data_IF_821369704014
#
_entry.id   IF_821369704014
#
_cell.length_a   1.000
_cell.length_b   1.000
_cell.length_c   1.000
_cell.angle_alpha   90.00
_cell.angle_beta   90.00
_cell.angle_gamma   90.00
#
_symmetry.space_group_name_H-M   'P 1'
#
loop_
_entity.id
_entity.type
_entity.pdbx_description
1 polymer ?
#
# COMPACT_ATOMS: atom_id res chain seq x y z
N UNK A 1 2.14 5.55 16.26
CA UNK A 1 2.59 5.65 15.07
C UNK A 1 3.60 6.76 14.87
N UNK A 2 3.30 7.62 15.41
CA UNK A 2 3.85 9.26 16.13
C UNK A 2 5.26 8.79 16.42
N UNK A 3 5.34 7.86 17.19
CA UNK A 3 5.95 6.99 18.34
C UNK A 3 7.46 6.92 17.12
N UNK A 4 7.35 5.96 16.50
CA UNK A 4 7.76 5.80 15.50
C UNK A 4 9.20 6.64 14.71
N UNK A 5 8.97 7.64 14.55
CA UNK A 5 9.86 8.54 13.70
C UNK A 5 10.59 9.42 14.82
N UNK A 6 10.75 8.84 16.27
CA UNK A 6 11.24 10.02 17.30
C UNK A 6 12.71 10.73 16.50
N UNK A 7 13.32 10.12 15.80
CA UNK A 7 15.10 10.59 15.34
C UNK A 7 14.70 11.47 14.01
N UNK A 8 13.66 11.43 13.22
CA UNK A 8 13.27 12.49 12.38
C UNK A 8 12.92 13.72 12.75
N UNK A 9 12.20 13.69 13.50
CA UNK A 9 11.54 14.93 14.44
C UNK A 9 12.87 15.22 15.21
N UNK A 10 13.67 14.37 15.70
CA UNK A 10 14.58 15.00 16.41
C UNK A 10 15.86 15.91 15.62
N UNK A 11 15.90 15.56 14.66
CA UNK A 11 16.80 15.98 13.67
C UNK A 11 15.90 17.31 12.81
N UNK A 12 15.03 17.53 12.55
CA UNK A 12 13.83 18.41 11.96
C UNK A 12 14.25 19.70 13.07
N UNK A 13 14.05 19.03 14.47
CA UNK A 13 14.12 20.37 15.24
C UNK A 13 15.56 20.23 15.88
N UNK A 14 16.42 19.84 15.57
CA UNK A 14 17.87 20.38 15.72
C UNK A 14 17.91 21.41 14.36
N UNK A 15 18.02 21.25 13.16
CA UNK A 15 17.70 21.58 12.59
C UNK A 15 16.52 23.36 12.26
N UNK A 16 15.73 23.37 12.92
CA UNK A 16 14.78 24.08 13.58
C UNK A 16 15.64 25.26 14.35
N UNK A 17 16.51 25.03 15.00
CA UNK A 17 17.27 25.42 16.11
C UNK A 17 18.31 26.37 15.45
N UNK A 18 19.07 25.60 14.75
CA UNK A 18 19.80 26.11 14.11
C UNK A 18 19.42 26.95 13.07
N UNK A 19 18.75 27.00 12.37
CA UNK A 19 18.23 27.79 11.50
C UNK A 19 17.78 29.21 12.31
N UNK A 20 16.92 29.39 13.63
CA UNK A 20 15.49 30.30 14.03
C UNK A 20 17.32 30.77 14.73
N UNK A 21 18.19 30.21 15.60
CA UNK A 21 19.18 31.26 15.99
C UNK A 21 20.35 32.07 14.71
N UNK A 22 20.33 31.32 14.13
CA UNK A 22 20.80 32.47 13.07
C UNK A 22 19.74 33.75 12.50
N UNK A 23 18.35 33.29 12.13
CA UNK A 23 17.64 34.02 12.04
C UNK A 23 17.65 34.96 12.98
N UNK A 24 17.28 35.13 14.37
CA UNK A 24 17.13 35.84 15.25
C UNK A 24 17.69 36.75 15.24
N UNK A 25 19.11 36.90 14.53
CA UNK A 25 20.44 38.41 14.45
C UNK A 25 20.31 38.82 13.35
N UNK A 26 19.20 38.33 12.56
CA UNK A 26 19.08 39.28 11.62
C UNK A 26 17.37 40.04 11.41
N UNK A 27 17.42 41.27 11.69
CA UNK A 27 15.63 42.14 11.62
C UNK A 27 15.08 41.73 10.40
N UNK A 28 15.66 41.72 9.42
CA UNK A 28 14.74 41.29 7.79
C UNK A 28 15.14 39.79 7.77
N UNK A 29 14.88 38.74 8.51
CA UNK A 29 15.28 37.89 8.22
C UNK A 29 13.76 36.75 7.53
N UNK A 30 12.72 37.58 7.08
CA UNK A 30 11.98 36.67 6.05
C UNK A 30 12.53 37.03 4.59
N UNK A 31 13.55 37.90 4.39
CA UNK A 31 14.12 38.23 3.14
C UNK A 31 15.13 37.37 2.75
N UNK A 32 15.76 36.38 4.13
CA UNK A 32 16.71 35.83 3.65
C UNK A 32 16.32 34.10 3.09
N UNK A 33 17.32 34.22 2.24
CA UNK A 33 17.58 32.77 1.58
C UNK A 33 16.88 31.39 2.40
N UNK A 34 17.78 31.38 3.57
CA UNK A 34 17.93 30.62 4.79
C UNK A 34 16.57 30.28 5.32
N UNK A 35 15.76 31.24 5.38
CA UNK A 35 14.54 31.44 5.94
C UNK A 35 13.44 30.57 5.10
N UNK A 36 13.75 30.80 3.52
CA UNK A 36 12.55 30.57 2.56
C UNK A 36 12.88 29.35 1.78
N UNK A 37 14.07 28.86 2.32
CA UNK A 37 14.73 27.08 2.13
C UNK A 37 13.81 26.82 3.34
N UNK A 38 13.91 27.10 4.61
CA UNK A 38 13.40 26.43 6.34
C UNK A 38 12.06 26.28 5.91
N UNK A 39 11.24 27.38 5.16
CA UNK A 39 9.56 27.14 4.80
C UNK A 39 9.43 26.34 4.32
N UNK A 40 10.01 26.09 3.10
CA UNK A 40 9.90 24.85 2.20
C UNK A 40 9.95 23.42 2.81
N UNK A 41 10.91 23.60 3.42
CA UNK A 41 11.44 22.08 4.45
C UNK A 41 10.42 22.13 5.33
N UNK A 42 9.74 22.86 6.32
CA UNK A 42 8.58 22.41 7.43
C UNK A 42 7.37 22.16 6.51
N UNK A 43 7.05 22.99 5.39
CA UNK A 43 5.88 22.25 4.66
C UNK A 43 5.60 21.03 4.10
N UNK A 44 7.14 21.10 3.19
CA UNK A 44 7.77 19.26 2.85
C UNK A 44 7.66 18.80 3.93
N UNK A 45 8.18 18.62 5.37
CA UNK A 45 8.02 17.63 6.31
C UNK A 45 6.51 17.58 6.87
N UNK A 46 6.12 18.78 6.82
CA UNK A 46 4.54 18.67 6.98
C UNK A 46 3.64 17.68 6.15
N UNK A 47 3.73 17.74 4.69
CA UNK A 47 2.98 17.11 3.88
C UNK A 47 3.78 15.53 3.89
N UNK A 48 4.64 15.37 3.89
CA UNK A 48 5.58 13.92 4.16
C UNK A 48 4.55 12.99 5.45
N UNK A 49 4.90 13.71 6.81
CA UNK A 49 3.94 13.44 7.58
C UNK A 49 2.40 12.90 7.60
N UNK A 50 1.89 13.71 6.85
CA UNK A 50 0.29 13.95 7.09
C UNK A 50 0.47 12.71 5.64
N UNK A 51 1.66 12.53 4.83
CA UNK A 51 1.21 11.34 3.06
C UNK A 51 1.15 10.51 3.97
N UNK A 52 2.09 10.04 5.09
CA UNK A 52 2.53 8.56 5.64
C UNK A 52 1.55 8.32 6.63
N UNK A 53 0.83 9.17 7.16
CA UNK A 53 -0.30 8.93 7.97
C UNK A 53 -1.49 8.48 7.10
N UNK A 54 -1.88 9.10 6.25
CA UNK A 54 -2.75 8.55 5.39
C UNK A 54 -2.81 7.26 4.79
N UNK A 55 -1.89 7.26 3.83
CA UNK A 55 -1.08 5.87 3.05
C UNK A 55 -0.38 4.68 3.84
N UNK A 56 -0.16 5.05 4.99
CA UNK A 56 0.39 3.91 5.97
C UNK A 56 2.02 3.58 5.16
N UNK A 57 2.24 4.23 3.92
CA UNK A 57 3.37 4.42 3.56
C UNK A 57 4.65 5.09 4.21
N UNK A 58 5.74 4.28 4.46
CA UNK A 58 6.90 4.88 5.78
C UNK A 58 8.23 5.26 4.59
N UNK A 59 8.11 4.48 4.05
CA UNK A 59 9.47 4.60 2.69
C UNK A 59 9.92 5.95 2.66
N UNK A 60 9.53 6.54 1.97
CA UNK A 60 9.46 7.91 1.79
C UNK A 60 10.07 9.53 2.61
N UNK A 61 9.14 8.74 3.73
CA UNK A 61 9.65 10.06 5.07
C UNK A 61 11.23 9.41 5.46
N UNK A 62 11.76 8.72 5.57
CA UNK A 62 13.24 8.16 5.70
C UNK A 62 14.41 9.25 4.54
N UNK A 63 14.02 9.36 3.89
CA UNK A 63 14.84 10.41 2.80
C UNK A 63 15.22 11.89 3.61
N UNK A 64 14.33 12.50 4.89
CA UNK A 64 14.44 13.33 5.61
C UNK A 64 15.88 13.47 6.25
N UNK A 65 15.66 12.23 6.75
CA UNK A 65 17.11 12.17 7.63
C UNK A 65 18.17 12.39 7.54
N UNK A 66 19.00 11.87 5.72
CA UNK A 66 20.11 12.61 4.96
C UNK A 66 19.94 14.33 4.63
N UNK A 67 18.84 14.49 4.19
CA UNK A 67 18.34 15.90 3.76
C UNK A 67 18.40 16.98 5.13
N UNK A 68 17.42 16.43 6.02
CA UNK A 68 17.65 17.37 7.19
C UNK A 68 19.08 17.65 8.00
N UNK A 69 19.77 16.30 8.22
CA UNK A 69 21.29 16.57 8.25
C UNK A 69 22.25 16.98 7.94
N UNK A 70 21.77 17.20 6.38
CA UNK A 70 22.87 18.04 5.59
C UNK A 70 22.75 19.40 5.48
N UNK A 71 21.29 19.67 5.51
CA UNK A 71 20.89 21.60 5.76
C UNK A 71 21.22 21.98 6.84
N UNK A 72 21.07 21.32 8.05
CA UNK A 72 21.82 21.61 9.46
C UNK A 72 23.56 21.58 9.13
N UNK A 73 24.07 20.65 8.79
CA UNK A 73 25.13 20.62 8.35
C UNK A 73 25.64 21.83 7.85
N UNK A 74 25.38 22.35 6.97
CA UNK A 74 25.52 23.34 6.27
C UNK A 74 25.63 24.44 7.15
N UNK A 75 24.49 24.82 7.64
CA UNK A 75 24.32 26.13 8.28
C UNK A 75 25.20 26.19 9.62
N UNK A 76 25.51 25.17 10.40
CA UNK A 76 26.63 24.68 11.23
C UNK A 76 27.68 25.41 11.35
N UNK A 77 28.10 24.96 9.49
CA UNK A 77 29.26 25.72 9.22
C UNK A 77 29.44 27.10 9.26
N UNK A 78 28.52 27.41 9.20
CA UNK A 78 28.08 29.27 8.73
C UNK A 78 28.49 30.09 10.22
N UNK A 79 27.85 29.54 10.73
CA UNK A 79 27.19 30.54 11.92
C UNK A 79 27.48 29.93 13.31
N UNK A 80 27.90 28.95 13.99
CA UNK A 80 28.42 28.27 15.11
C UNK A 80 30.13 28.16 15.71
N UNK A 81 30.44 28.80 17.00
CA UNK A 81 31.47 28.83 17.65
C UNK A 81 31.94 27.29 17.29
N UNK A 82 30.91 26.08 18.07
CA UNK A 82 31.28 24.38 17.95
C UNK A 82 30.76 23.98 17.25
N UNK A 83 31.48 24.48 15.44
CA UNK A 83 30.72 24.20 14.83
C UNK A 83 31.23 22.15 14.23
N UNK A 84 32.69 22.08 14.74
CA UNK A 84 33.28 20.79 14.96
C UNK A 84 32.38 19.46 15.36
N UNK A 85 32.32 20.01 16.70
CA UNK A 85 31.69 19.01 17.67
C UNK A 85 30.13 18.89 17.08
N UNK A 86 29.49 19.90 17.08
CA UNK A 86 27.63 19.79 16.60
C UNK A 86 27.99 19.07 15.07
N UNK A 87 28.90 19.23 13.96
CA UNK A 87 29.07 18.66 12.62
C UNK A 87 29.14 16.82 12.56
N UNK A 88 30.30 17.02 13.42
CA UNK A 88 30.30 15.40 14.16
C UNK A 88 28.97 14.92 14.38
N UNK A 89 28.76 15.31 15.91
CA UNK A 89 27.34 14.84 16.25
C UNK A 89 26.44 14.48 15.19
N UNK A 90 25.85 15.76 14.41
CA UNK A 90 24.81 15.69 13.22
C UNK A 90 25.18 14.24 12.15
N UNK A 91 26.56 14.16 11.85
CA UNK A 91 26.65 12.86 11.17
C UNK A 91 26.63 11.64 11.62
N UNK A 92 27.21 11.31 12.98
CA UNK A 92 26.51 10.25 13.85
C UNK A 92 25.16 9.81 14.03
N UNK A 93 24.60 10.89 13.91
CA UNK A 93 23.03 11.03 14.24
C UNK A 93 22.24 10.48 13.02
N UNK A 94 23.06 11.11 11.90
CA UNK A 94 22.75 10.89 10.74
C UNK A 94 22.60 9.41 10.31
N UNK A 95 23.87 9.06 10.70
CA UNK A 95 24.16 7.16 10.13
C UNK A 95 23.49 6.23 10.91
N UNK A 96 23.56 6.92 12.45
CA UNK A 96 22.84 5.79 13.49
C UNK A 96 21.28 5.66 12.89
N UNK A 97 20.65 7.10 12.85
CA UNK A 97 19.65 7.15 12.35
C UNK A 97 19.05 6.15 11.05
N UNK A 98 19.72 6.34 10.27
CA UNK A 98 19.88 5.50 8.90
C UNK A 98 20.23 4.15 9.13
N UNK A 99 21.10 3.12 10.10
CA UNK A 99 21.41 1.99 10.22
C UNK A 99 19.93 1.85 10.87
N UNK A 100 19.53 2.52 12.01
CA UNK A 100 18.36 1.68 13.29
C UNK A 100 17.36 1.89 11.99
N UNK A 101 16.78 2.34 10.55
CA UNK A 101 15.83 2.54 10.17
C UNK A 101 16.10 1.19 8.92
N UNK A 102 17.82 1.01 8.49
CA UNK A 102 17.72 0.54 7.57
C UNK A 102 17.39 -1.17 8.50
N UNK A 103 17.88 -1.57 9.35
CA UNK A 103 17.77 -2.63 10.08
C UNK A 103 16.38 -2.94 10.43
N UNK A 104 15.72 -1.94 11.03
CA UNK A 104 13.84 -2.25 11.23
C UNK A 104 13.16 -2.42 9.67
N UNK A 105 13.34 -1.71 9.03
CA UNK A 105 12.82 -2.32 7.39
C UNK A 105 13.03 -3.03 6.68
N UNK A 106 14.37 -2.91 6.74
CA UNK A 106 15.21 -3.90 5.27
C UNK A 106 15.56 -5.45 6.23
N UNK A 107 15.93 -5.74 7.50
CA UNK A 107 15.84 -6.92 7.47
C UNK A 107 14.93 -7.04 8.48
N UNK A 108 14.55 -6.78 10.04
CA UNK A 108 13.65 -6.94 10.89
C UNK A 108 12.49 -6.77 9.93
N UNK A 109 11.95 -6.33 9.46
CA UNK A 109 10.48 -5.74 8.80
C UNK A 109 10.65 -6.10 7.12
N UNK A 110 11.22 -6.98 6.65
CA UNK A 110 11.70 -6.82 5.52
C UNK A 110 10.62 -7.55 4.17
N UNK A 111 9.65 -8.08 5.28
CA UNK A 111 8.65 -9.09 4.88
C UNK A 111 7.22 -8.27 5.96
N UNK A 112 6.72 -7.46 5.14
CA UNK A 112 5.85 -6.12 6.29
C UNK A 112 4.70 -7.06 7.09
N UNK A 113 4.09 -7.82 6.17
CA UNK A 113 3.02 -8.53 6.46
C UNK A 113 3.67 -10.09 6.66
N UNK A 114 4.55 -10.64 6.81
CA UNK A 114 4.87 -11.73 6.87
C UNK A 114 5.99 -11.96 8.34
N UNK A 115 5.54 -10.74 9.32
CA UNK A 115 6.55 -10.55 10.37
C UNK A 115 6.47 -11.86 11.33
N UNK A 116 4.96 -12.63 11.46
CA UNK A 116 4.65 -13.98 12.21
C UNK A 116 4.94 -15.19 11.49
N UNK A 117 5.45 -15.28 10.32
CA UNK A 117 5.87 -16.67 9.66
C UNK A 117 6.78 -17.04 9.86
N UNK A 118 6.96 -18.31 9.98
CA UNK A 118 7.88 -18.84 9.50
C UNK A 118 8.28 -19.04 8.05
N UNK A 119 9.44 -18.19 6.99
CA UNK A 119 9.89 -18.35 5.65
C UNK A 119 10.08 -19.33 5.36
N UNK A 120 11.32 -20.31 6.38
CA UNK A 120 11.66 -21.29 6.14
C UNK A 120 10.40 -22.50 5.79
N UNK A 121 9.27 -22.51 6.06
CA UNK A 121 8.39 -23.35 5.50
C UNK A 121 7.73 -22.96 4.03
N UNK A 122 8.14 -22.19 3.77
CA UNK A 122 7.74 -21.66 2.11
C UNK A 122 7.72 -23.15 0.80
N UNK A 123 6.50 -22.87 0.07
CA UNK A 123 6.49 -23.85 -1.02
C UNK A 123 6.97 -23.51 -2.38
N UNK A 124 7.54 -24.30 -2.76
CA UNK A 124 7.68 -23.52 -4.93
C UNK A 124 6.61 -22.93 -5.02
N UNK A 125 6.29 -22.42 -5.83
CA UNK A 125 4.47 -20.95 -6.54
C UNK A 125 4.76 -21.46 -7.66
N UNK A 126 6.03 -22.38 -8.30
CA UNK A 126 5.66 -23.02 -9.68
C UNK A 126 4.68 -24.01 -9.46
N UNK A 127 4.34 -24.84 -7.73
CA UNK A 127 2.89 -25.58 -7.70
C UNK A 127 2.06 -25.51 -8.19
N UNK A 128 1.46 -23.54 -8.06
CA UNK A 128 0.60 -23.06 -8.56
C UNK A 128 0.31 -22.85 -10.01
N UNK A 129 1.37 -22.09 -10.85
CA UNK A 129 1.28 -22.14 -11.80
C UNK A 129 2.78 -22.60 -12.92
N UNK A 130 3.17 -22.80 -13.41
CA UNK A 130 4.61 -22.92 -14.19
C UNK A 130 5.38 -21.19 -14.35
N UNK A 131 4.23 -20.50 -14.43
CA UNK A 131 4.83 -19.00 -14.47
C UNK A 131 5.49 -18.61 -13.31
N UNK A 132 5.56 -18.96 -11.95
CA UNK A 132 6.03 -18.71 -10.94
C UNK A 132 7.21 -19.91 -10.58
N UNK A 133 7.60 -20.44 -11.55
CA UNK A 133 8.78 -21.54 -11.22
C UNK A 133 10.13 -20.57 -10.65
N UNK A 134 10.76 -21.09 -9.30
CA UNK A 134 11.74 -20.42 -8.99
C UNK A 134 11.28 -19.51 -7.71
N UNK A 135 9.89 -18.90 -8.14
CA UNK A 135 9.60 -18.25 -6.64
C UNK A 135 9.12 -19.18 -5.60
N UNK A 136 8.90 -18.46 -4.10
CA UNK A 136 8.53 -19.51 -2.87
C UNK A 136 7.11 -18.57 -2.47
N UNK A 137 6.53 -19.40 -2.61
CA UNK A 137 4.90 -19.31 -2.00
C UNK A 137 4.58 -19.66 -0.48
N UNK A 138 4.54 -18.14 0.54
CA UNK A 138 4.22 -18.11 1.58
C UNK A 138 2.99 -16.87 1.92
N UNK A 139 1.74 -17.15 3.07
CA UNK A 139 1.43 -16.31 3.33
C UNK A 139 1.52 -15.91 4.53
N UNK A 140 0.59 -14.75 5.11
CA UNK A 140 0.01 -14.88 6.68
C UNK A 140 -0.70 -15.65 7.29
N UNK A 141 -1.74 -16.03 6.37
CA UNK A 141 -2.67 -16.91 6.89
C UNK A 141 -2.10 -18.51 7.17
N UNK A 142 -1.35 -18.78 6.46
CA UNK A 142 -0.39 -19.81 6.34
C UNK A 142 1.02 -20.55 7.50
N UNK A 143 -0.26 -20.51 8.65
CA UNK A 143 0.86 -21.11 9.74
C UNK A 143 1.46 -21.92 9.74
N UNK A 144 1.55 -22.72 8.49
CA UNK A 144 1.86 -24.16 8.59
C UNK A 144 1.87 -24.77 7.26
N UNK A 145 3.30 -25.69 6.87
CA UNK A 145 3.20 -26.38 5.58
C UNK A 145 1.74 -27.33 5.24
N UNK A 146 1.06 -27.40 5.74
CA UNK A 146 -0.26 -27.99 5.51
C UNK A 146 -1.15 -27.04 5.21
N UNK A 147 -1.70 -26.22 5.75
CA UNK A 147 -2.09 -24.71 4.90
C UNK A 147 -1.84 -24.15 3.59
N UNK A 148 -0.16 -24.27 3.81
CA UNK A 148 0.11 -23.91 2.55
C UNK A 148 -0.26 -24.33 1.21
N UNK A 149 -0.25 -25.49 1.33
CA UNK A 149 -0.70 -27.12 0.44
C UNK A 149 -2.58 -26.69 0.17
N UNK A 150 -2.76 -26.58 1.03
CA UNK A 150 -4.18 -26.34 1.09
C UNK A 150 -4.45 -25.29 -0.13
N UNK A 151 -4.29 -24.25 0.35
CA UNK A 151 -4.01 -22.92 -0.16
C UNK A 151 -3.59 -23.12 -1.59
N UNK A 152 -2.56 -24.15 -2.07
CA UNK A 152 -1.93 -23.55 -3.55
C UNK A 152 -3.28 -25.11 -4.06
N UNK A 153 -3.40 -25.60 -3.50
CA UNK A 153 -4.60 -26.67 -4.05
C UNK A 153 -5.84 -25.50 -4.26
N UNK A 154 -6.26 -24.46 -3.43
CA UNK A 154 -7.41 -23.91 -3.73
C UNK A 154 -7.00 -22.73 -4.63
N UNK A 155 -5.66 -22.47 -4.95
CA UNK A 155 -5.50 -21.62 -6.19
C UNK A 155 -5.87 -22.28 -7.60
N UNK A 156 -5.21 -23.26 -7.63
CA UNK A 156 -5.21 -23.75 -8.81
C UNK A 156 -6.42 -24.89 -9.53
N UNK A 157 -7.29 -25.05 -8.24
CA UNK A 157 -8.57 -25.03 -8.41
C UNK A 157 -9.26 -24.21 -9.03
N UNK A 158 -9.01 -22.77 -8.18
CA UNK A 158 -9.58 -21.69 -8.69
C UNK A 158 -9.04 -20.82 -10.42
N UNK A 159 -7.68 -21.29 -10.49
CA UNK A 159 -7.31 -21.21 -12.14
C UNK A 159 -7.57 -21.89 -13.24
N UNK A 160 -7.75 -23.32 -12.47
CA UNK A 160 -8.75 -24.09 -13.49
C UNK A 160 -10.27 -23.70 -14.12
N UNK A 161 -11.07 -23.64 -12.93
CA UNK A 161 -12.21 -23.08 -13.10
C UNK A 161 -12.57 -21.49 -13.95
N UNK A 162 -11.48 -20.65 -13.29
CA UNK A 162 -11.47 -19.40 -14.50
C UNK A 162 -10.88 -19.28 -16.00
N UNK A 163 -10.40 -20.56 -16.11
CA UNK A 163 -9.88 -21.33 -17.62
C UNK A 163 -11.24 -21.35 -18.41
N UNK A 164 -11.66 -22.06 -17.96
CA UNK A 164 -12.58 -22.87 -18.19
C UNK A 164 -13.98 -21.95 -18.51
N UNK A 165 -13.79 -20.59 -17.96
CA UNK A 165 -14.67 -19.43 -18.43
C UNK A 165 -14.05 -18.90 -19.63
N UNK A 166 -14.34 -18.50 -20.73
CA UNK A 166 -13.93 -17.78 -22.03
C UNK A 166 -14.63 -16.90 -21.73
N UNK A 167 -15.46 -16.63 -21.01
CA UNK A 167 -16.99 -15.24 -21.12
C UNK A 167 -15.51 -14.04 -20.30
N UNK A 168 -15.93 -12.91 -20.89
CA UNK A 168 -15.41 -11.43 -19.91
C UNK A 168 -15.95 -11.37 -18.72
N UNK A 169 -14.85 -11.29 -17.35
CA UNK A 169 -15.93 -11.59 -16.53
C UNK A 169 -14.74 -10.52 -15.23
N UNK A 170 -15.24 -10.83 -14.26
CA UNK A 170 -14.34 -9.83 -12.95
C UNK A 170 -14.32 -10.70 -11.86
N UNK A 171 -13.45 -10.64 -11.22
CA UNK A 171 -12.79 -11.37 -10.37
C UNK A 171 -12.39 -10.61 -9.08
N UNK A 172 -13.40 -10.74 -7.81
CA UNK A 172 -12.80 -10.12 -6.72
C UNK A 172 -12.37 -11.14 -5.75
N UNK A 173 -11.32 -10.91 -5.79
CA UNK A 173 -9.81 -11.71 -5.24
C UNK A 173 -8.09 -10.74 -4.46
N UNK A 174 -7.88 -11.13 -3.53
CA UNK A 174 -7.03 -10.75 -3.21
C UNK A 174 -5.86 -11.12 -4.02
N UNK A 175 -5.90 -12.18 -4.54
CA UNK A 175 -4.71 -12.90 -5.35
C UNK A 175 -4.45 -12.08 -7.06
N UNK A 176 -3.79 -11.04 -6.82
CA UNK A 176 -4.06 -10.09 -7.95
C UNK A 176 -3.19 -11.15 -9.26
N UNK A 177 -2.81 -11.86 -8.83
CA UNK A 177 -1.49 -12.54 -9.87
C UNK A 177 -2.84 -13.09 -11.38
N UNK A 178 -3.55 -13.76 -10.74
CA UNK A 178 -4.47 -14.22 -11.60
C UNK A 178 -4.73 -13.43 -12.99
N UNK A 179 -4.25 -12.23 -12.98
CA UNK A 179 -4.01 -11.68 -14.31
C UNK A 179 -2.87 -12.52 -15.30
N UNK A 180 -1.89 -12.40 -14.56
CA UNK A 180 -0.62 -13.02 -15.38
C UNK A 180 -0.81 -13.94 -15.60
N UNK A 181 -1.60 -15.25 -14.83
CA UNK A 181 -1.55 -16.99 -14.71
C UNK A 181 -2.38 -16.66 -16.65
N UNK A 182 -3.65 -16.04 -16.56
CA UNK A 182 -4.33 -16.21 -17.43
C UNK A 182 -4.27 -15.33 -18.72
N UNK A 183 -3.73 -14.35 -18.14
CA UNK A 183 -2.75 -13.49 -19.27
C UNK A 183 -4.16 -12.80 -20.33
N UNK A 184 -4.74 -12.47 -19.11
CA UNK A 184 -6.33 -11.50 -19.19
C UNK A 184 -6.59 -10.53 -18.33
N UNK A 185 -6.91 -9.38 -18.48
CA UNK A 185 -7.87 -8.43 -17.64
C UNK A 185 -8.78 -9.12 -16.73
N UNK A 186 -8.17 -9.19 -15.54
CA UNK A 186 -9.35 -9.43 -14.13
C UNK A 186 -10.59 -8.17 -13.90
N UNK A 187 -10.38 -7.23 -14.74
CA UNK A 187 -11.53 -6.05 -14.63
C UNK A 187 -12.02 -5.62 -13.66
N UNK A 188 -11.40 -5.93 -12.23
CA UNK A 188 -11.71 -5.83 -10.97
C UNK A 188 -11.44 -3.87 -11.27
N UNK A 189 -12.60 -3.24 -10.33
CA UNK A 189 -12.41 -1.84 -10.30
C UNK A 189 -11.01 -1.12 -9.30
N UNK A 190 -11.09 -2.16 -8.52
CA UNK A 190 -10.05 -1.98 -7.18
C UNK A 190 -9.08 -3.59 -7.38
N UNK A 191 -8.44 -2.96 -6.76
CA UNK A 191 -6.94 -4.30 -6.55
C UNK A 191 -7.14 -5.02 -5.15
N UNK A 192 -7.37 -4.38 -4.27
CA UNK A 192 -7.91 -4.19 -3.19
C UNK A 192 -9.12 -4.50 -2.46
N UNK A 193 -9.45 -5.26 -1.35
CA UNK A 193 -11.22 -4.95 -0.94
C UNK A 193 -10.70 -5.43 0.59
N UNK A 194 -10.13 -4.59 1.47
CA UNK A 194 -10.30 -4.72 3.01
C UNK A 194 -11.43 -4.09 3.16
N UNK A 195 -11.85 -4.47 4.37
CA UNK A 195 -12.97 -4.13 4.58
C UNK A 195 -13.56 -3.20 5.54
N UNK A 196 -12.06 -2.28 5.98
CA UNK A 196 -12.45 -0.61 6.52
C UNK A 196 -12.68 0.05 5.76
N UNK A 197 -12.57 -0.19 3.96
CA UNK A 197 -12.97 0.69 3.24
C UNK A 197 -12.04 1.65 2.83
N UNK A 198 -10.73 1.34 3.01
CA UNK A 198 -9.37 2.15 2.88
C UNK A 198 -9.27 2.31 1.34
N UNK A 199 -9.57 0.89 0.45
CA UNK A 199 -9.41 1.03 -0.99
C UNK A 199 -10.06 1.20 -1.74
N UNK A 200 -11.93 1.46 -1.58
CA UNK A 200 -12.65 1.77 -2.52
C UNK A 200 -14.01 2.13 -1.14
N UNK A 201 -14.75 2.93 -1.46
CA UNK A 201 -16.14 3.63 -0.92
C UNK A 201 -16.72 2.66 -0.35
N UNK A 202 -17.33 2.30 0.51
CA UNK A 202 -18.33 1.45 1.56
C UNK A 202 -19.66 2.19 1.67
N UNK A 203 -20.77 1.80 1.65
CA UNK A 203 -22.20 2.13 1.45
C UNK A 203 -21.94 3.27 2.76
N UNK A 204 -22.28 4.25 2.74
CA UNK A 204 -22.88 5.64 3.28
C UNK A 204 -21.56 6.50 3.24
N UNK A 205 -20.38 6.14 2.22
CA UNK A 205 -19.76 7.20 1.79
C UNK A 205 -19.61 8.50 0.63
N UNK A 206 -19.06 9.44 0.73
CA UNK A 206 -19.33 10.43 -0.16
C UNK A 206 -19.62 9.85 -1.87
N UNK A 207 -18.01 9.21 -1.81
CA UNK A 207 -18.01 8.44 -3.19
C UNK A 207 -18.61 7.11 -3.35
N UNK A 208 -19.30 6.63 -2.61
CA UNK A 208 -20.20 5.53 -3.04
C UNK A 208 -20.88 5.39 -4.81
N UNK A 209 -21.55 6.17 -4.54
CA UNK A 209 -22.35 5.98 -5.61
C UNK A 209 -21.66 6.43 -7.05
N UNK A 210 -20.27 7.06 -7.02
CA UNK A 210 -19.33 7.45 -8.37
C UNK A 210 -18.62 6.11 -8.57
N UNK A 211 -18.38 5.17 -7.18
CA UNK A 211 -17.50 4.30 -7.71
C UNK A 211 -18.70 3.20 -8.23
N UNK A 212 -20.07 3.26 -7.78
CA UNK A 212 -21.09 2.43 -8.23
C UNK A 212 -21.08 2.31 -10.01
N UNK A 213 -21.63 3.95 -10.05
CA UNK A 213 -21.56 3.96 -11.33
C UNK A 213 -20.10 3.90 -12.54
N UNK A 214 -18.74 3.88 -11.58
CA UNK A 214 -17.66 3.22 -12.51
C UNK A 214 -17.51 1.52 -12.79
N UNK A 215 -18.33 0.85 -11.50
CA UNK A 215 -18.52 -0.55 -11.39
C UNK A 215 -19.35 -1.00 -12.71
N UNK A 216 -20.60 -0.11 -12.73
CA UNK A 216 -21.64 -0.20 -14.15
C UNK A 216 -20.77 -0.43 -15.40
N UNK A 217 -20.13 1.29 -15.52
CA UNK A 217 -19.50 1.40 -17.15
C UNK A 217 -18.42 0.24 -16.97
N UNK A 218 -17.77 -0.27 -16.03
CA UNK A 218 -16.99 -1.25 -16.57
C UNK A 218 -17.70 -2.43 -17.18
N UNK A 219 -18.54 -2.81 -16.28
CA UNK A 219 -19.60 -4.11 -16.88
C UNK A 219 -20.06 -4.51 -18.37
N UNK A 220 -20.45 -2.60 -18.57
CA UNK A 220 -20.92 -2.68 -19.71
C UNK A 220 -19.92 -2.12 -20.75
N UNK A 221 -18.62 -1.69 -20.57
CA UNK A 221 -17.87 -1.81 -21.93
C UNK A 221 -16.97 -2.49 -21.94
N UNK A 222 -16.80 -3.39 -20.91
CA UNK A 222 -16.22 -4.38 -21.49
C UNK A 222 -16.82 -5.70 -21.62
N UNK A 223 -17.81 -5.36 -21.68
CA UNK A 223 -18.71 -6.96 -21.88
C UNK A 223 -18.90 -7.53 -21.21
N UNK A 224 -18.90 -7.49 -19.54
CA UNK A 224 -18.91 -8.50 -18.23
C UNK A 224 -19.92 -9.23 -18.71
N UNK A 225 -19.44 -10.44 -18.44
CA UNK A 225 -21.27 -11.77 -18.41
C UNK A 225 -21.27 -12.14 -16.96
N UNK A 226 -19.96 -12.54 -16.65
CA UNK A 226 -19.86 -13.44 -15.02
C UNK A 226 -19.07 -12.28 -14.19
N UNK A 227 -19.02 -12.63 -12.97
CA UNK A 227 -18.33 -11.95 -11.81
C UNK A 227 -18.03 -13.25 -10.82
N UNK A 228 -16.98 -13.29 -10.33
CA UNK A 228 -16.22 -14.55 -9.14
C UNK A 228 -16.08 -13.69 -8.14
N UNK A 229 -16.57 -14.13 -6.90
CA UNK A 229 -16.03 -13.67 -5.71
C UNK A 229 -15.40 -14.72 -4.83
N UNK A 230 -14.20 -14.92 -5.10
CA UNK A 230 -13.24 -15.58 -4.38
C UNK A 230 -13.63 -15.74 -2.88
N UNK A 231 -13.10 -16.87 -2.03
CA UNK A 231 -13.60 -17.01 -0.54
C UNK A 231 -12.48 -15.76 0.35
N UNK A 232 -11.71 -15.12 -0.29
CA UNK A 232 -10.93 -14.44 1.06
C UNK A 232 -11.30 -12.95 0.08
N UNK A 233 -12.15 -12.64 -0.07
CA UNK A 233 -13.33 -11.87 -0.06
C UNK A 233 -14.55 -11.72 0.23
N UNK A 234 -14.97 -10.64 1.03
CA UNK A 234 -16.85 -10.77 1.59
C UNK A 234 -17.47 -10.76 0.09
N UNK A 235 -18.47 -10.82 -1.06
CA UNK A 235 -19.50 -11.08 -1.25
C UNK A 235 -19.80 -9.51 -1.28
N UNK A 236 -20.11 -8.57 -0.58
CA UNK A 236 -20.84 -7.85 -0.23
C UNK A 236 -19.89 -6.59 -1.44
N UNK A 237 -18.54 -6.62 -1.27
CA UNK A 237 -18.06 -5.87 -1.92
C UNK A 237 -17.92 -5.73 -3.38
N UNK A 238 -19.17 -6.48 -3.96
CA UNK A 238 -20.11 -6.67 -5.33
C UNK A 238 -21.59 -5.99 -5.15
N UNK A 239 -22.38 -7.25 -4.08
CA UNK A 239 -23.76 -7.14 -3.94
C UNK A 239 -23.90 -5.52 -3.82
N UNK A 240 -22.96 -4.74 -2.40
CA UNK A 240 -23.41 -3.39 -2.47
C UNK A 240 -23.92 -2.86 -3.73
N UNK A 241 -23.18 -3.30 -4.64
CA UNK A 241 -22.91 -1.86 -5.81
C UNK A 241 -24.19 -2.39 -6.56
N UNK A 242 -24.42 -3.26 -7.00
CA UNK A 242 -25.63 -4.27 -7.82
C UNK A 242 -27.01 -4.36 -7.48
N UNK A 243 -27.68 -4.20 -7.93
CA UNK A 243 -28.90 -4.18 -7.40
C UNK A 243 -29.21 -5.90 -7.87
N UNK A 244 -30.05 -6.44 -6.67
CA UNK A 244 -30.01 -7.80 -6.78
C UNK A 244 -30.82 -8.43 -7.55
N UNK A 245 -31.95 -7.77 -8.99
CA UNK A 245 -32.51 -7.88 -9.78
C UNK A 245 -31.26 -8.17 -11.02
N UNK A 246 -30.24 -7.42 -10.93
CA UNK A 246 -29.51 -7.33 -12.16
C UNK A 246 -28.36 -8.54 -12.44
N UNK A 247 -28.37 -9.53 -11.20
CA UNK A 247 -27.43 -10.32 -11.11
C UNK A 247 -28.35 -12.16 -10.82
N UNK A 248 -27.57 -13.11 -11.42
CA UNK A 248 -28.00 -14.31 -10.08
C UNK A 248 -27.12 -14.86 -10.16
N UNK A 249 -26.84 -15.51 -8.82
CA UNK A 249 -26.33 -15.82 -8.20
C UNK A 249 -26.25 -17.88 -8.75
N UNK A 250 -25.15 -18.18 -9.48
CA UNK A 250 -25.12 -19.39 -10.24
C UNK A 250 -24.50 -20.27 -9.51
N UNK A 251 -23.58 -19.88 -8.45
CA UNK A 251 -23.18 -20.94 -7.96
C UNK A 251 -22.47 -20.27 -6.24
N UNK A 252 -22.69 -20.94 -4.99
CA UNK A 252 -22.71 -20.64 -4.18
C UNK A 252 -21.89 -22.52 -3.48
N UNK A 253 -20.53 -21.47 -3.21
CA UNK A 253 -19.69 -22.77 -2.41
C UNK A 253 -18.68 -22.08 -1.46
N UNK A 254 -17.98 -22.84 -0.52
CA UNK A 254 -16.99 -22.49 0.31
C UNK A 254 -16.06 -21.75 -0.06
N UNK A 255 -15.18 -21.82 -1.09
CA UNK A 255 -14.10 -21.48 -2.08
C UNK A 255 -14.42 -20.14 -3.22
N UNK A 256 -15.69 -20.06 -3.83
CA UNK A 256 -15.85 -18.98 -4.66
C UNK A 256 -17.43 -18.58 -4.64
N UNK A 257 -17.91 -17.36 -5.22
CA UNK A 257 -19.64 -17.32 -5.70
C UNK A 257 -19.18 -16.87 -7.09
N UNK A 258 -20.18 -17.38 -7.89
CA UNK A 258 -19.98 -16.61 -9.05
C UNK A 258 -21.69 -16.29 -9.62
N UNK A 259 -21.83 -14.71 -9.58
CA UNK A 259 -22.96 -14.40 -10.09
C UNK A 259 -23.06 -14.15 -11.93
N UNK A 260 -23.86 -14.16 -12.90
CA UNK A 260 -24.23 -13.70 -13.82
C UNK A 260 -25.09 -12.23 -13.69
N UNK A 261 -24.38 -11.51 -15.17
CA UNK A 261 -24.99 -10.37 -14.89
C UNK A 261 -26.46 -10.42 -15.50
N UNK A 262 -26.87 -9.81 -15.26
CA UNK A 262 -28.48 -9.63 -16.53
C UNK A 262 -28.56 -7.81 -17.25
N UNK A 263 -27.81 -8.47 -18.22
CA UNK A 263 -28.28 -7.49 -18.97
C UNK A 263 -29.72 -6.71 -19.36
N UNK A 264 -30.79 -7.09 -19.47
CA UNK A 264 -31.87 -6.43 -19.86
C UNK A 264 -32.19 -5.86 -18.38
N UNK A 265 -31.86 -5.62 -17.27
CA UNK A 265 -31.73 -4.95 -15.85
C UNK A 265 -31.70 -3.46 -15.89
N UNK A 266 -33.02 -2.62 -16.42
CA UNK A 266 -33.14 -1.40 -16.52
C UNK A 266 -31.68 -0.14 -15.87
N UNK A 267 -31.51 -0.97 -14.56
CA UNK A 267 -30.09 -0.38 -13.49
C UNK A 267 -28.91 -0.40 -13.81
N UNK A 268 -28.71 -0.87 -15.04
CA UNK A 268 -27.44 -1.54 -15.69
C UNK A 268 -27.52 -0.09 -16.84
N UNK A 269 -28.77 0.30 -17.49
CA UNK A 269 -28.89 1.24 -18.37
C UNK A 269 -29.16 2.72 -18.23
#
# INVERSE_FOLDING_TARGET
>A
TFLNFKLIYLIFLIYSFIIFKSLFKNKKFYTDLKFKIYLISLFSFIALVHHTLLTKNQIIIFFLIPLFSGLAHIHVNEELKLKKYLSLFLIFLCIGATLKYHLRFNVERKFHELQSVDISQNLDAGSINKKFNNLKWVTPEAQNKQKLVEEIKYLKEMENLLKTDVSNKIIYTHYSFFSVILGENVNSPSRWFPQDGSAFPISGDKFFNDYRKLLIAIILKKDIKNVYVFKDVSENMFTDYINTNCINKISDNKNYKKFKINRNCKELN
#
